data_IF_513988035057
#
_entry.id   IF_513988035057
#
_cell.length_a   1.000
_cell.length_b   1.000
_cell.length_c   1.000
_cell.angle_alpha   90.00
_cell.angle_beta   90.00
_cell.angle_gamma   90.00
#
_symmetry.space_group_name_H-M   'P 1'
#
loop_
_entity.id
_entity.type
_entity.pdbx_description
1 polymer ?
#
# COMPACT_ATOMS: atom_id res chain seq x y z
N UNK A 1 61.49 -50.03 9.07
CA UNK A 1 61.56 -51.29 9.99
C UNK A 1 61.19 -50.91 10.98
N UNK A 2 60.69 -51.16 12.76
CA UNK A 2 59.54 -52.50 12.45
C UNK A 2 58.33 -51.30 12.31
N UNK A 3 57.23 -52.64 12.38
CA UNK A 3 56.69 -53.67 11.80
C UNK A 3 55.95 -53.55 13.24
N UNK A 4 54.26 -53.45 13.04
CA UNK A 4 53.38 -54.82 13.79
C UNK A 4 52.30 -54.28 13.15
N UNK A 5 51.02 -54.74 12.26
CA UNK A 5 50.54 -56.33 12.33
C UNK A 5 49.91 -56.21 13.72
N UNK A 6 48.52 -57.00 13.46
CA UNK A 6 47.90 -57.79 12.91
C UNK A 6 46.14 -57.27 12.86
N UNK A 7 45.35 -57.73 12.09
CA UNK A 7 45.31 -59.47 11.45
C UNK A 7 44.08 -58.99 10.36
N UNK A 8 42.97 -60.29 10.16
CA UNK A 8 41.96 -60.19 9.52
C UNK A 8 40.68 -60.85 10.51
N UNK A 9 39.47 -60.92 10.06
CA UNK A 9 38.40 -61.19 8.64
C UNK A 9 37.57 -60.23 8.38
N UNK A 10 36.40 -60.46 7.42
CA UNK A 10 35.93 -61.37 6.08
C UNK A 10 35.01 -62.30 6.84
N UNK A 11 33.78 -62.61 5.80
CA UNK A 11 33.64 -62.36 4.40
C UNK A 11 31.77 -61.99 5.04
N UNK A 12 30.83 -61.36 4.33
CA UNK A 12 29.68 -62.46 2.95
C UNK A 12 29.12 -61.19 1.82
N UNK A 13 28.46 -61.52 0.86
CA UNK A 13 27.43 -60.95 0.74
C UNK A 13 25.53 -61.56 0.74
N UNK A 14 24.80 -61.18 0.49
CA UNK A 14 24.04 -61.13 -0.30
C UNK A 14 22.60 -59.81 0.40
N UNK A 15 22.00 -60.18 -1.16
CA UNK A 15 20.63 -58.39 -1.60
C UNK A 15 19.52 -59.40 -1.95
N UNK A 16 18.34 -58.95 -1.30
CA UNK A 16 16.99 -58.71 -2.26
C UNK A 16 16.34 -57.70 -1.92
N UNK A 17 15.83 -56.76 -2.78
CA UNK A 17 14.63 -56.40 -3.65
C UNK A 17 13.65 -55.89 -2.74
N UNK A 18 12.36 -55.19 -3.08
CA UNK A 18 11.95 -53.64 -2.56
C UNK A 18 10.52 -53.83 -2.12
N UNK A 19 10.14 -52.76 -1.16
CA UNK A 19 8.70 -53.06 -1.33
C UNK A 19 8.05 -51.25 -1.13
N UNK A 20 6.90 -51.04 -2.15
CA UNK A 20 6.11 -49.86 -1.86
C UNK A 20 5.06 -50.47 -0.96
N UNK A 21 4.13 -49.83 -0.94
CA UNK A 21 4.26 -48.12 -0.06
C UNK A 21 3.05 -48.16 1.10
N UNK A 22 3.40 -47.09 1.86
CA UNK A 22 2.40 -47.01 3.30
C UNK A 22 2.05 -45.10 3.11
N UNK A 23 0.98 -45.00 2.58
CA UNK A 23 0.44 -43.95 3.43
C UNK A 23 0.24 -43.33 4.34
N UNK A 24 0.70 -42.08 5.23
CA UNK A 24 -0.26 -41.83 5.98
C UNK A 24 -0.01 -39.89 6.43
N UNK A 25 -0.92 -40.04 6.09
CA UNK A 25 -1.51 -38.39 6.55
C UNK A 25 -0.56 -37.09 6.46
N UNK A 26 -0.77 -36.38 5.08
CA UNK A 26 -0.48 -34.66 5.36
C UNK A 26 -1.28 -33.94 6.30
N UNK A 27 -0.74 -33.99 7.20
CA UNK A 27 -1.33 -32.30 8.59
C UNK A 27 -1.31 -31.55 7.94
N UNK A 28 -2.75 -31.21 7.13
CA UNK A 28 -2.98 -29.80 7.12
C UNK A 28 -3.31 -29.18 7.79
N UNK A 29 -2.95 -28.61 8.75
CA UNK A 29 -3.97 -27.54 9.40
C UNK A 29 -4.30 -26.63 8.67
N UNK A 30 -5.29 -26.30 8.50
CA UNK A 30 -5.93 -25.33 7.62
C UNK A 30 -6.23 -24.12 7.99
N UNK A 31 -4.79 -23.32 7.10
CA UNK A 31 -5.21 -21.74 7.06
C UNK A 31 -6.32 -21.18 6.90
N UNK A 32 -7.02 -20.40 6.87
CA UNK A 32 -8.58 -19.82 6.54
C UNK A 32 -8.07 -19.45 5.09
N UNK A 33 -8.85 -19.93 3.78
CA UNK A 33 -9.02 -19.99 3.14
C UNK A 33 -9.76 -18.54 2.61
N UNK A 34 -8.79 -17.57 2.70
CA UNK A 34 -8.95 -16.21 2.66
C UNK A 34 -9.70 -15.02 1.19
N UNK A 35 -11.16 -15.80 1.13
CA UNK A 35 -12.21 -15.82 0.39
C UNK A 35 -12.36 -13.73 0.19
N UNK A 36 -11.28 -12.67 0.62
CA UNK A 36 -11.54 -11.73 -0.26
C UNK A 36 -11.12 -11.91 -1.99
N UNK A 37 -11.95 -11.46 -2.14
CA UNK A 37 -11.96 -11.49 -4.17
C UNK A 37 -10.17 -10.98 -4.52
N UNK A 38 -10.21 -10.27 -5.74
CA UNK A 38 -9.02 -10.33 -6.26
C UNK A 38 -9.03 -8.81 -5.51
N UNK A 39 -7.68 -8.28 -5.28
CA UNK A 39 -7.65 -7.07 -4.60
C UNK A 39 -7.27 -5.87 -5.43
N UNK A 40 -7.91 -4.80 -5.72
CA UNK A 40 -7.48 -3.66 -6.61
C UNK A 40 -6.19 -3.44 -6.12
N UNK A 41 -5.16 -3.75 -7.24
CA UNK A 41 -3.81 -3.17 -6.91
C UNK A 41 -3.53 -1.22 -7.68
N UNK A 42 -2.92 -0.64 -6.78
CA UNK A 42 -2.15 0.42 -7.46
C UNK A 42 -0.88 0.82 -7.04
N UNK A 43 -0.19 1.16 -7.91
CA UNK A 43 0.69 1.96 -7.21
C UNK A 43 1.36 3.33 -8.21
N UNK A 44 1.50 3.38 -9.18
CA UNK A 44 1.75 5.15 -10.03
C UNK A 44 0.39 5.69 -10.09
N UNK A 45 0.70 6.76 -10.26
CA UNK A 45 -0.07 8.32 -10.98
C UNK A 45 -0.61 7.85 -12.57
N UNK A 46 0.19 6.88 -13.19
CA UNK A 46 -0.46 6.42 -14.33
C UNK A 46 -0.48 5.16 -15.01
N UNK A 47 -0.95 4.44 -14.06
CA UNK A 47 -1.73 3.22 -14.03
C UNK A 47 -2.99 3.69 -13.62
N UNK A 48 -3.72 2.25 -14.50
CA UNK A 48 -5.51 1.78 -14.44
C UNK A 48 -6.35 2.62 -13.12
N UNK A 49 -5.65 2.62 -12.09
CA UNK A 49 -5.95 2.65 -10.61
C UNK A 49 -5.47 3.69 -9.63
N UNK A 50 -4.42 4.42 -10.54
CA UNK A 50 -3.57 6.00 -10.29
C UNK A 50 -4.32 6.63 -9.61
N UNK A 51 -5.64 7.20 -9.82
CA UNK A 51 -6.30 7.61 -9.27
C UNK A 51 -6.63 7.58 -7.46
N UNK A 52 -5.95 6.08 -6.93
CA UNK A 52 -6.02 5.81 -5.54
C UNK A 52 -4.72 6.62 -5.08
N UNK A 53 -3.72 6.26 -6.27
CA UNK A 53 -2.19 6.88 -5.58
C UNK A 53 -2.33 8.34 -5.29
N UNK A 54 -1.09 8.74 -3.88
CA UNK A 54 -1.11 9.57 -3.12
C UNK A 54 -0.63 11.00 -4.15
N UNK A 55 0.19 10.75 -5.45
CA UNK A 55 1.21 11.39 -6.59
C UNK A 55 -0.03 11.47 -7.41
N UNK A 56 -1.25 11.24 -7.46
CA UNK A 56 -2.53 11.26 -8.45
C UNK A 56 -2.69 13.03 -8.47
N UNK A 57 -2.84 13.41 -9.80
CA UNK A 57 -3.02 15.24 -9.84
C UNK A 57 -4.41 15.34 -9.22
N UNK A 58 -4.93 16.24 -8.91
CA UNK A 58 -6.03 16.66 -8.11
C UNK A 58 -5.73 17.65 -7.03
N UNK A 59 -6.83 18.91 -7.53
CA UNK A 59 -7.05 19.87 -7.10
C UNK A 59 -7.86 19.97 -5.73
N UNK A 60 -7.52 20.24 -4.54
CA UNK A 60 -8.69 20.07 -3.45
C UNK A 60 -8.23 21.03 -2.40
N UNK A 61 -8.85 21.54 -1.25
CA UNK A 61 -8.79 22.62 -0.28
C UNK A 61 -9.26 21.93 0.86
N UNK A 62 -8.54 22.87 1.77
CA UNK A 62 -8.40 22.21 3.38
C UNK A 62 -9.10 23.15 4.12
N UNK A 63 -10.62 23.03 4.07
CA UNK A 63 -11.17 24.01 4.68
C UNK A 63 -11.43 24.66 5.77
N UNK A 64 -10.14 24.13 7.44
CA UNK A 64 -9.70 24.46 7.94
C UNK A 64 -8.76 25.84 7.88
N UNK A 65 -8.22 25.85 6.64
CA UNK A 65 -7.26 26.82 6.67
C UNK A 65 -7.39 27.45 4.90
N UNK A 66 -8.01 28.56 5.09
CA UNK A 66 -8.33 29.41 3.93
C UNK A 66 -7.33 29.92 3.32
N UNK A 67 -7.75 29.65 1.63
CA UNK A 67 -6.88 30.10 0.52
C UNK A 67 -5.71 28.48 0.66
N UNK A 68 -5.42 27.68 1.20
CA UNK A 68 -4.82 26.60 1.03
C UNK A 68 -5.24 25.50 0.05
N UNK A 69 -4.92 25.68 -1.60
CA UNK A 69 -5.24 25.22 -2.63
C UNK A 69 -4.08 24.11 -2.57
N UNK A 70 -4.66 22.43 -2.46
CA UNK A 70 -3.33 21.72 -2.40
C UNK A 70 -3.81 20.73 -3.91
N UNK A 71 -2.69 20.33 -4.85
CA UNK A 71 -2.59 19.80 -5.83
C UNK A 71 -2.36 18.34 -6.07
N UNK A 72 -2.00 17.44 -4.90
CA UNK A 72 -2.33 15.92 -4.73
C UNK A 72 -2.50 15.93 -3.05
N UNK A 73 -2.64 14.69 -3.05
CA UNK A 73 -2.73 14.30 -1.57
C UNK A 73 -1.18 13.85 -0.49
N UNK A 74 -0.01 13.74 -1.60
CA UNK A 74 1.00 14.08 -1.30
C UNK A 74 1.71 15.23 -0.61
N UNK A 75 0.72 16.19 -0.85
CA UNK A 75 1.13 17.48 -0.84
C UNK A 75 0.25 17.85 0.39
N UNK A 76 -0.85 17.25 0.44
CA UNK A 76 -1.39 17.41 2.06
C UNK A 76 -0.90 16.95 3.19
N UNK A 77 -0.41 15.43 2.76
CA UNK A 77 -0.10 14.83 4.10
C UNK A 77 1.34 15.45 4.28
N UNK A 78 2.30 15.87 3.67
CA UNK A 78 3.43 16.33 3.77
C UNK A 78 3.67 18.08 4.59
N UNK A 79 2.48 18.57 4.39
CA UNK A 79 1.89 19.89 4.52
C UNK A 79 1.76 19.32 6.04
N UNK A 80 0.68 18.52 6.18
CA UNK A 80 0.34 18.41 7.55
C UNK A 80 1.25 17.67 8.47
N UNK A 81 1.81 17.28 7.54
CA UNK A 81 3.39 16.59 8.66
C UNK A 81 4.18 17.30 9.04
N UNK A 82 4.57 18.47 8.34
CA UNK A 82 5.05 19.76 9.11
C UNK A 82 4.80 20.40 9.69
N UNK A 83 3.55 20.84 9.60
CA UNK A 83 2.65 21.10 10.83
C UNK A 83 2.64 20.62 12.03
N UNK A 84 2.63 18.94 11.80
CA UNK A 84 2.42 18.11 13.48
C UNK A 84 3.77 18.54 13.97
N UNK A 85 4.95 19.02 13.42
CA UNK A 85 6.21 19.12 14.04
C UNK A 85 6.74 20.28 14.34
N UNK A 86 5.58 21.72 14.24
CA UNK A 86 6.12 23.53 13.92
C UNK A 86 6.92 23.55 13.20
N UNK A 87 7.31 22.74 12.20
CA UNK A 87 7.67 23.47 11.15
C UNK A 87 7.32 24.13 9.99
N UNK A 88 6.88 25.29 10.00
CA UNK A 88 6.31 26.73 9.14
C UNK A 88 7.04 26.82 7.72
N UNK A 89 8.55 26.60 8.14
CA UNK A 89 9.67 27.10 7.16
C UNK A 89 9.28 25.63 5.90
N UNK A 90 9.70 24.43 6.43
CA UNK A 90 9.40 23.31 5.57
C UNK A 90 7.39 23.04 5.05
N UNK A 91 6.86 23.82 5.65
CA UNK A 91 5.13 23.66 5.48
C UNK A 91 5.20 24.69 3.93
N UNK A 92 5.84 25.76 3.99
CA UNK A 92 5.71 26.59 3.32
C UNK A 92 6.44 26.43 1.80
N UNK A 93 7.82 25.54 2.10
CA UNK A 93 8.52 25.05 0.96
C UNK A 93 7.42 23.37 0.22
N UNK A 94 6.84 23.34 1.17
CA UNK A 94 5.57 21.68 0.43
C UNK A 94 4.88 23.08 -0.15
N UNK A 95 4.34 23.40 0.06
CA UNK A 95 2.71 24.46 -0.45
C UNK A 95 3.01 25.32 -1.88
N UNK A 96 4.60 26.07 -1.35
CA UNK A 96 5.26 26.54 -2.94
C UNK A 96 5.59 25.22 -4.15
N UNK A 97 5.48 24.34 -4.27
CA UNK A 97 5.76 23.07 -4.84
C UNK A 97 5.12 22.63 -5.62
N UNK A 98 4.68 22.17 -6.67
CA UNK A 98 4.08 21.20 -7.19
C UNK A 98 4.10 19.54 -8.17
N UNK A 99 5.41 19.22 -7.18
CA UNK A 99 5.83 17.85 -7.52
C UNK A 99 6.03 17.21 -6.51
N UNK A 100 4.64 15.80 -6.44
CA UNK A 100 5.05 15.35 -5.47
C UNK A 100 6.08 14.25 -4.98
N UNK A 101 7.08 14.31 -6.08
CA UNK A 101 8.36 13.53 -5.92
C UNK A 101 9.42 14.69 -5.04
N UNK A 102 9.40 16.03 -5.17
CA UNK A 102 9.61 17.13 -4.69
C UNK A 102 9.70 17.05 -2.71
N UNK A 103 7.71 17.02 -2.78
CA UNK A 103 7.21 17.72 -1.81
C UNK A 103 7.70 16.15 -0.43
N UNK A 104 7.38 15.37 -0.99
CA UNK A 104 7.70 14.17 -0.93
C UNK A 104 9.35 13.83 0.10
N UNK A 105 10.23 14.46 -0.60
CA UNK A 105 11.83 14.87 -0.49
C UNK A 105 11.67 15.83 0.63
N UNK A 106 11.20 16.83 0.86
CA UNK A 106 10.79 18.35 2.05
C UNK A 106 10.67 17.58 3.02
N UNK A 107 9.49 16.35 2.88
CA UNK A 107 8.34 15.84 4.38
C UNK A 107 9.80 14.85 4.97
N UNK A 108 11.35 14.69 4.31
CA UNK A 108 12.32 14.45 4.92
C UNK A 108 12.97 14.89 5.88
N UNK A 109 12.87 16.65 5.21
CA UNK A 109 13.79 17.42 5.84
C UNK A 109 12.91 18.21 7.24
N UNK A 110 11.60 18.03 7.25
CA UNK A 110 10.94 18.01 8.98
C UNK A 110 12.23 18.12 10.02
N UNK A 111 11.66 19.79 10.26
CA UNK A 111 12.54 19.85 11.74
C UNK A 111 11.60 19.29 12.76
N UNK A 112 12.43 18.78 14.08
CA UNK A 112 11.39 18.65 15.31
C UNK A 112 11.42 17.18 15.13
N UNK A 113 11.20 16.17 14.32
CA UNK A 113 11.08 14.69 13.66
C UNK A 113 11.05 14.21 14.92
N UNK A 114 9.51 13.37 15.12
CA UNK A 114 9.63 12.05 15.96
C UNK A 114 8.68 11.37 15.65
N UNK A 115 8.93 9.64 15.41
CA UNK A 115 8.38 8.73 14.73
C UNK A 115 7.21 8.28 15.58
N UNK A 116 7.07 8.40 16.67
CA UNK A 116 6.01 8.28 17.70
C UNK A 116 4.64 8.84 17.17
N UNK A 117 4.86 10.19 17.70
CA UNK A 117 3.86 11.26 17.38
C UNK A 117 3.71 11.17 15.99
N UNK A 118 4.45 10.58 15.13
CA UNK A 118 3.96 10.42 13.41
C UNK A 118 3.33 8.74 13.44
N UNK A 119 3.78 7.90 13.62
CA UNK A 119 2.45 6.76 13.85
C UNK A 119 0.96 7.06 14.49
N UNK A 120 0.98 7.95 15.56
CA UNK A 120 0.20 7.95 15.63
C UNK A 120 -0.82 9.24 14.74
N UNK A 121 -0.54 9.95 14.28
CA UNK A 121 -1.19 10.86 13.61
C UNK A 121 -1.44 10.39 12.34
N UNK A 122 -0.19 9.45 12.22
CA UNK A 122 -0.22 9.44 10.40
C UNK A 122 -1.47 9.00 9.33
N UNK A 123 -1.88 8.06 10.73
CA UNK A 123 -3.10 7.53 9.22
C UNK A 123 -4.27 8.47 9.10
N UNK A 124 -4.75 9.32 10.53
CA UNK A 124 -5.37 10.03 10.20
C UNK A 124 -5.18 11.34 9.22
N UNK A 125 -4.20 11.82 9.31
CA UNK A 125 -4.02 12.92 8.03
C UNK A 125 -4.17 12.41 6.81
N UNK A 126 -3.96 10.94 6.66
CA UNK A 126 -3.88 10.74 5.07
C UNK A 126 -5.42 10.14 4.94
N UNK A 127 -6.31 9.85 6.29
CA UNK A 127 -7.91 9.66 5.75
C UNK A 127 -8.34 11.03 5.65
N UNK A 128 -7.94 12.13 6.29
CA UNK A 128 -8.67 13.43 5.45
C UNK A 128 -7.63 13.66 4.76
N UNK A 129 -7.22 13.73 4.25
CA UNK A 129 -6.36 14.51 2.76
C UNK A 129 -7.05 13.60 1.79
N UNK A 130 -7.24 12.12 2.12
CA UNK A 130 -7.99 11.17 0.84
C UNK A 130 -9.77 11.31 1.26
N UNK A 131 -9.76 11.80 2.09
CA UNK A 131 -11.63 12.74 2.30
C UNK A 131 -11.70 13.96 1.66
N UNK A 132 -10.72 15.05 1.92
CA UNK A 132 -10.90 15.91 1.04
C UNK A 132 -10.65 16.12 -0.99
N UNK A 133 -9.59 15.08 -0.94
CA UNK A 133 -9.42 14.73 -2.48
C UNK A 133 -10.35 14.33 -3.05
N UNK A 134 -11.27 12.59 -2.77
CA UNK A 134 -11.79 12.22 -3.20
C UNK A 134 -13.72 12.71 -2.83
N UNK A 135 -13.85 14.15 -2.08
CA UNK A 135 -15.34 14.36 -2.12
C UNK A 135 -15.25 15.72 -2.69
N UNK A 136 -13.83 16.34 -3.28
CA UNK A 136 -13.97 17.70 -4.08
C UNK A 136 -13.31 17.70 -4.78
N UNK A 137 -12.48 16.34 -5.60
CA UNK A 137 -11.95 16.34 -6.76
C UNK A 137 -12.70 15.72 -8.16
N UNK A 138 -12.80 16.24 -9.33
CA UNK A 138 -14.09 15.85 -10.26
C UNK A 138 -13.30 15.27 -11.39
N UNK A 139 -12.32 15.75 -11.49
CA UNK A 139 -11.28 15.53 -12.69
C UNK A 139 -10.38 14.41 -12.48
N UNK A 140 -10.84 13.46 -14.27
CA UNK A 140 -10.00 12.55 -14.32
C UNK A 140 -8.93 12.35 -15.36
N UNK A 141 -8.52 13.05 -16.24
CA UNK A 141 -8.16 13.98 -17.57
C UNK A 141 -7.12 12.95 -17.93
N UNK A 142 -6.55 12.69 -17.14
CA UNK A 142 -5.24 12.11 -17.50
C UNK A 142 -5.35 10.46 -18.14
N UNK A 143 -6.55 9.40 -17.69
CA UNK A 143 -7.10 8.29 -17.68
C UNK A 143 -8.14 7.62 -18.45
N UNK A 144 -9.37 8.54 -18.62
CA UNK A 144 -9.95 7.60 -19.58
C UNK A 144 -11.21 8.88 -19.79
N UNK A 145 -10.63 9.58 -20.68
CA UNK A 145 -11.44 9.88 -21.91
C UNK A 145 -11.82 8.93 -22.78
N UNK A 146 -13.08 8.73 -22.76
CA UNK A 146 -13.76 7.85 -23.32
C UNK A 146 -14.32 9.19 -24.94
N UNK A 147 -14.50 8.32 -26.16
CA UNK A 147 -14.77 9.18 -27.53
C UNK A 147 -15.96 10.58 -27.04
N UNK A 148 -16.58 10.85 -26.02
CA UNK A 148 -17.66 11.81 -25.42
C UNK A 148 -17.71 12.40 -24.25
N UNK A 149 -16.69 11.97 -23.65
CA UNK A 149 -16.84 12.01 -22.04
C UNK A 149 -16.82 13.28 -21.26
N UNK A 150 -17.63 13.43 -20.21
CA UNK A 150 -17.50 14.19 -18.92
C UNK A 150 -16.65 13.72 -17.85
N UNK A 151 -15.46 14.77 -17.24
CA UNK A 151 -14.94 13.91 -15.58
C UNK A 151 -15.77 13.60 -14.84
N UNK A 152 -15.71 12.09 -14.85
CA UNK A 152 -15.79 11.41 -13.43
C UNK A 152 -15.33 11.67 -12.49
N UNK A 153 -16.36 12.18 -11.31
CA UNK A 153 -15.82 12.17 -9.93
C UNK A 153 -15.43 11.16 -9.48
N UNK A 154 -13.95 11.29 -8.69
CA UNK A 154 -12.76 10.96 -7.85
C UNK A 154 -13.70 9.81 -7.28
N UNK A 155 -14.89 10.48 -6.71
CA UNK A 155 -15.86 10.10 -5.35
C UNK A 155 -16.54 8.53 -5.94
N UNK A 156 -16.88 8.67 -7.10
CA UNK A 156 -17.48 7.37 -8.01
C UNK A 156 -16.51 6.47 -8.23
N UNK A 157 -15.74 6.49 -8.57
CA UNK A 157 -14.13 5.92 -8.77
C UNK A 157 -14.02 5.14 -7.87
N UNK A 158 -13.80 5.55 -7.04
CA UNK A 158 -13.59 5.00 -5.44
C UNK A 158 -14.52 4.04 -4.82
N UNK A 159 -15.88 4.53 -4.89
CA UNK A 159 -17.41 3.68 -4.93
C UNK A 159 -17.44 2.83 -5.54
N UNK A 160 -17.05 2.98 -7.11
CA UNK A 160 -17.20 1.60 -7.63
C UNK A 160 -16.07 0.66 -7.54
N UNK A 161 -14.91 0.71 -6.70
CA UNK A 161 -14.25 -0.81 -5.54
C UNK A 161 -15.28 -1.17 -5.24
N UNK A 162 -16.27 -0.71 -4.64
CA UNK A 162 -17.11 -1.88 -3.59
C UNK A 162 -16.60 -2.42 -2.77
N UNK A 163 -16.82 -3.27 -2.21
CA UNK A 163 -16.14 -4.40 -0.91
C UNK A 163 -14.82 -4.78 -1.72
N UNK A 164 -14.37 -4.42 -2.46
CA UNK A 164 -12.62 -5.20 -2.79
C UNK A 164 -11.87 -4.54 -1.89
N UNK A 165 -11.05 -5.25 -1.41
CA UNK A 165 -9.38 -4.48 -0.85
C UNK A 165 -8.53 -3.71 -1.92
N UNK A 166 -8.14 -2.63 -1.50
CA UNK A 166 -7.54 -1.69 -2.22
C UNK A 166 -5.89 -1.97 -1.66
N UNK A 167 -4.65 -2.25 -2.58
CA UNK A 167 -3.70 -2.27 -2.05
C UNK A 167 -2.58 -1.95 -2.76
N UNK A 168 -1.87 -0.88 -2.17
CA UNK A 168 -0.88 -0.35 -2.82
C UNK A 168 0.40 -1.42 -3.17
N UNK A 169 0.63 -1.36 -4.19
CA UNK A 169 1.52 -2.71 -4.87
C UNK A 169 3.00 -1.85 -5.47
N UNK A 170 3.25 -0.90 -4.21
CA UNK A 170 4.23 -0.27 -4.38
C UNK A 170 5.57 -1.62 -3.99
N UNK A 171 6.64 -1.58 -4.72
CA UNK A 171 7.69 -2.55 -3.87
C UNK A 171 8.70 -2.63 -3.58
N UNK A 172 8.69 -0.79 -2.80
CA UNK A 172 9.76 -0.37 -2.32
C UNK A 172 8.99 0.52 -0.65
N UNK A 173 7.62 0.19 -0.84
CA UNK A 173 6.73 0.67 0.56
C UNK A 173 6.76 -0.08 1.27
N UNK A 174 6.41 -0.53 2.06
CA UNK A 174 6.17 -1.74 3.42
C UNK A 174 4.82 -0.98 4.85
N UNK A 175 4.83 0.32 4.51
CA UNK A 175 4.23 1.00 5.30
C UNK A 175 3.32 1.35 4.69
N UNK A 176 2.90 2.43 3.69
CA UNK A 176 1.69 2.87 3.09
C UNK A 176 1.81 2.12 1.96
N UNK A 177 2.14 0.57 1.54
CA UNK A 177 2.10 -0.58 0.58
C UNK A 177 1.92 -1.58 1.25
N UNK A 178 1.84 -2.40 -0.10
CA UNK A 178 2.58 -3.92 0.40
C UNK A 178 3.81 -4.70 0.61
N UNK A 179 4.42 -3.52 -0.02
CA UNK A 179 6.17 -4.02 -0.29
C UNK A 179 6.45 -5.18 -1.24
N UNK A 180 5.85 -5.27 -2.42
CA UNK A 180 5.40 -6.27 -3.60
C UNK A 180 4.61 -5.58 -4.78
N UNK A 181 5.29 -6.01 -6.14
CA UNK A 181 3.98 -5.59 -7.10
C UNK A 181 2.61 -6.36 -7.33
N UNK A 182 1.96 -6.16 -7.93
CA UNK A 182 0.45 -6.62 -7.79
C UNK A 182 1.04 -8.90 -8.31
N UNK A 183 1.29 -8.43 -9.37
CA UNK A 183 2.04 -10.18 -9.90
C UNK A 183 2.83 -11.02 -8.52
N UNK A 184 3.09 -10.11 -7.96
CA UNK A 184 4.03 -11.11 -6.64
C UNK A 184 3.21 -11.39 -5.72
N UNK A 185 2.40 -10.08 -5.11
CA UNK A 185 1.56 -10.51 -4.29
C UNK A 185 0.33 -11.27 -3.76
N UNK A 186 -0.11 -11.60 -5.65
CA UNK A 186 -0.99 -12.55 -5.92
C UNK A 186 -0.40 -13.99 -5.62
N UNK A 187 0.81 -14.07 -5.60
CA UNK A 187 1.20 -15.25 -5.14
C UNK A 187 1.80 -15.76 -4.07
N UNK A 188 1.25 -15.09 -2.85
CA UNK A 188 1.68 -14.70 -1.38
C UNK A 188 0.43 -14.75 -0.19
N UNK A 189 0.32 -15.02 0.86
CA UNK A 189 -0.85 -14.64 1.72
C UNK A 189 0.00 -13.44 2.48
N UNK A 190 -1.40 -13.20 2.27
CA UNK A 190 -1.50 -11.57 3.46
C UNK A 190 -0.66 -10.94 4.12
N UNK A 191 -0.52 -12.36 4.58
CA UNK A 191 0.43 -11.83 5.78
C UNK A 191 1.57 -11.68 5.72
N UNK A 192 2.33 -12.07 4.64
CA UNK A 192 3.44 -11.60 3.99
C UNK A 192 4.04 -10.04 3.25
N UNK A 193 2.69 -9.32 3.21
CA UNK A 193 2.34 -8.18 3.02
C UNK A 193 3.12 -6.85 4.11
N UNK A 194 3.30 -5.81 3.41
CA UNK A 194 3.49 -4.36 4.41
C UNK A 194 2.33 -4.04 4.92
N UNK A 195 2.45 -3.02 5.63
CA UNK A 195 1.58 -2.48 6.48
C UNK A 195 -0.10 -2.28 5.54
N UNK A 196 0.23 -1.86 4.33
CA UNK A 196 -0.60 -1.17 3.66
C UNK A 196 -1.81 -0.40 4.12
N UNK A 197 -1.57 0.93 4.76
CA UNK A 197 -1.78 1.53 5.44
C UNK A 197 -2.16 3.07 4.52
N UNK A 198 -2.27 2.55 3.62
CA UNK A 198 -2.44 3.60 2.15
C UNK A 198 -3.95 2.83 1.77
N UNK A 199 -3.62 1.94 1.26
CA UNK A 199 -5.24 0.79 0.97
C UNK A 199 -6.31 0.97 2.02
N UNK A 200 -5.70 0.74 3.53
CA UNK A 200 -6.92 0.75 4.45
C UNK A 200 -7.40 2.27 4.84
N UNK A 201 -6.40 3.66 4.39
CA UNK A 201 -7.20 4.93 4.73
C UNK A 201 -8.16 5.16 3.54
N UNK A 202 -7.81 4.58 2.07
CA UNK A 202 -8.85 4.63 1.39
C UNK A 202 -9.96 3.46 1.29
N UNK A 203 -10.13 2.88 1.96
CA UNK A 203 -11.12 1.78 1.70
C UNK A 203 -12.18 2.45 3.44
N UNK A 204 -11.44 2.79 4.54
CA UNK A 204 -12.20 3.84 5.22
C UNK A 204 -12.58 4.92 5.04
N UNK A 205 -11.99 5.92 3.98
CA UNK A 205 -12.96 7.14 3.41
C UNK A 205 -14.22 6.82 2.45
N UNK A 206 -13.73 5.19 1.89
CA UNK A 206 -14.75 4.82 0.98
C UNK A 206 -16.01 4.10 1.98
N UNK A 207 -15.99 3.55 2.61
CA UNK A 207 -16.78 3.24 3.94
C UNK A 207 -17.67 4.38 4.02
N UNK A 208 -17.33 5.75 5.00
CA UNK A 208 -17.64 6.90 5.27
C UNK A 208 -18.31 7.77 4.19
N UNK A 209 -18.34 7.39 3.18
CA UNK A 209 -19.07 7.94 1.71
C UNK A 209 -20.19 6.89 1.61
N UNK A 210 -19.76 6.01 1.64
CA UNK A 210 -20.71 5.20 1.87
C UNK A 210 -22.21 5.02 2.30
N UNK A 211 -21.65 5.55 3.65
CA UNK A 211 -22.63 5.74 4.93
C UNK A 211 -23.33 7.19 4.49
N UNK A 212 -23.14 8.63 4.46
CA UNK A 212 -23.51 9.65 3.69
C UNK A 212 -24.22 9.59 2.80
N UNK A 213 -24.18 7.95 1.98
CA UNK A 213 -24.70 8.18 0.76
C UNK A 213 -26.16 7.41 0.55
N UNK A 214 -27.10 7.08 2.43
CA UNK A 214 -27.91 6.37 2.28
C UNK A 214 -28.91 6.54 3.53
N UNK A 215 -28.12 8.37 3.93
CA UNK A 215 -28.85 9.01 4.96
C UNK A 215 -30.01 9.85 3.88
#
# INVERSE_FOLDING_TARGET
MPKQNDKKAAKTHQEPTPRKPKHKKSDTSGAPSDHHGVPVFFWKEDEENGFLCQWYRCSFTEPEHEGLILNCAEQYMMWRKAMLFDDPATAAKIMAITSARKQKGLGREIQNYDEAKWCEARLEIVQRGNWLKFTQSTDVASMKMDDVGEPVPLKDLLLATKDQELAEASPFDTVWGIGSKAEEALKVSRSRWGENLLGKALMHVRSEMTKLSKE
#
